data_IF_560993721224
#
_entry.id   IF_560993721224
#
_cell.length_a   1.000
_cell.length_b   1.000
_cell.length_c   1.000
_cell.angle_alpha   90.00
_cell.angle_beta   90.00
_cell.angle_gamma   90.00
#
_symmetry.space_group_name_H-M   'P 1'
#
loop_
_entity.id
_entity.type
_entity.pdbx_description
1 polymer ?
#
# COMPACT_ATOMS: atom_id res chain seq x y z
N UNK A 1 -10.97 25.50 -8.35
CA UNK A 1 -10.59 24.52 -7.03
C UNK A 1 -12.17 24.13 -6.55
N UNK A 2 -12.53 23.11 -6.18
CA UNK A 2 -13.69 22.14 -5.69
C UNK A 2 -13.28 21.84 -4.28
N UNK A 3 -13.57 22.38 -3.05
CA UNK A 3 -13.76 22.55 -2.06
C UNK A 3 -13.75 20.74 -1.67
N UNK A 4 -13.09 19.97 -1.58
CA UNK A 4 -13.24 18.81 -1.28
C UNK A 4 -13.21 18.65 0.32
N UNK A 5 -13.80 19.39 1.36
CA UNK A 5 -14.22 19.21 2.33
C UNK A 5 -14.90 17.98 2.43
N UNK A 6 -14.22 16.66 3.24
CA UNK A 6 -14.93 15.62 3.78
C UNK A 6 -16.08 15.66 4.20
N UNK A 7 -17.35 15.54 4.00
CA UNK A 7 -18.24 15.48 5.18
C UNK A 7 -17.71 14.09 5.74
N UNK A 8 -17.72 14.88 7.30
CA UNK A 8 -17.51 13.80 8.11
C UNK A 8 -18.20 13.09 8.90
N UNK A 9 -19.50 13.60 8.69
CA UNK A 9 -20.76 12.89 9.46
C UNK A 9 -21.35 11.51 8.02
N UNK A 10 -21.06 11.68 6.86
CA UNK A 10 -21.31 10.97 5.99
C UNK A 10 -20.09 10.08 5.63
N UNK A 11 -18.88 10.11 6.08
CA UNK A 11 -17.86 9.49 6.18
C UNK A 11 -17.79 8.28 7.52
N UNK A 12 -17.96 8.91 8.63
CA UNK A 12 -18.79 8.30 9.83
C UNK A 12 -19.73 6.89 9.63
N UNK A 13 -20.55 7.39 8.60
CA UNK A 13 -21.89 6.30 8.44
C UNK A 13 -21.43 5.16 7.30
N UNK A 14 -20.25 5.67 6.23
CA UNK A 14 -19.56 4.72 5.33
C UNK A 14 -18.94 3.85 6.04
N UNK A 15 -18.10 4.32 7.06
CA UNK A 15 -16.77 3.84 7.40
C UNK A 15 -17.43 2.57 8.04
N UNK A 16 -18.90 3.14 8.81
CA UNK A 16 -19.45 1.48 9.57
C UNK A 16 -20.01 0.73 9.06
N UNK A 17 -20.78 1.03 7.87
CA UNK A 17 -21.08 0.37 6.89
C UNK A 17 -20.20 -0.59 6.40
N UNK A 18 -18.95 0.03 5.61
CA UNK A 18 -17.63 -1.20 5.29
C UNK A 18 -17.35 -1.94 6.52
N UNK A 19 -16.64 -1.46 7.72
CA UNK A 19 -16.29 -2.21 8.14
C UNK A 19 -16.97 -3.32 9.24
N UNK A 20 -18.47 -2.92 8.53
CA UNK A 20 -19.41 -4.65 8.93
C UNK A 20 -19.64 -5.44 8.35
N UNK A 21 -18.95 -4.53 6.74
CA UNK A 21 -19.11 -5.83 5.64
C UNK A 21 -17.34 -6.64 4.90
N UNK A 22 -16.35 -6.24 6.64
CA UNK A 22 -15.34 -7.36 6.26
C UNK A 22 -15.38 -8.44 7.04
N UNK A 23 -14.88 -9.33 6.41
CA UNK A 23 -14.74 -11.13 6.39
C UNK A 23 -13.95 -10.82 7.50
N UNK A 24 -13.55 -12.14 7.88
CA UNK A 24 -12.90 -12.26 9.18
C UNK A 24 -11.57 -11.87 9.21
N UNK A 25 -10.53 -12.46 7.40
CA UNK A 25 -9.39 -12.46 7.66
C UNK A 25 -9.18 -10.72 7.39
N UNK A 26 -9.97 -9.91 6.82
CA UNK A 26 -9.95 -8.25 6.44
C UNK A 26 -10.04 -7.56 8.36
N UNK A 27 -10.68 -8.01 8.65
CA UNK A 27 -11.45 -7.61 10.49
C UNK A 27 -10.10 -7.43 11.06
N UNK A 28 -9.54 -8.78 10.78
CA UNK A 28 -8.11 -8.95 11.85
C UNK A 28 -6.99 -8.02 11.39
N UNK A 29 -6.67 -7.77 10.14
CA UNK A 29 -5.65 -6.99 9.64
C UNK A 29 -6.11 -5.96 9.56
N UNK A 30 -7.56 -5.19 9.48
CA UNK A 30 -8.13 -3.58 9.63
C UNK A 30 -7.82 -3.46 11.30
N UNK A 31 -8.41 -4.51 12.23
CA UNK A 31 -8.02 -4.25 13.97
C UNK A 31 -6.75 -4.27 14.35
N UNK A 32 -5.55 -4.85 13.97
CA UNK A 32 -3.85 -4.66 13.90
C UNK A 32 -3.42 -3.29 13.45
N UNK A 33 -4.34 -3.01 12.08
CA UNK A 33 -3.64 -1.64 11.74
C UNK A 33 -4.51 -0.23 12.39
N UNK A 34 -4.96 -0.62 12.78
CA UNK A 34 -6.04 0.56 13.85
C UNK A 34 -5.26 0.55 14.99
N UNK A 35 -5.10 -0.57 15.47
CA UNK A 35 -4.60 -0.60 16.91
C UNK A 35 -3.24 0.09 16.90
N UNK A 36 -2.19 -0.22 15.86
CA UNK A 36 -0.84 0.83 15.32
C UNK A 36 -1.08 2.05 15.20
N UNK A 37 -1.81 2.54 15.12
CA UNK A 37 -1.95 4.16 14.42
C UNK A 37 -2.31 4.20 16.40
N UNK A 38 -3.39 3.93 16.17
CA UNK A 38 -3.57 4.26 17.42
C UNK A 38 -2.58 4.30 19.29
N UNK A 39 -1.56 2.92 18.67
CA UNK A 39 -0.59 3.17 19.92
C UNK A 39 1.15 3.82 19.58
N UNK A 40 1.43 4.49 19.48
CA UNK A 40 2.58 4.82 18.97
C UNK A 40 3.91 4.50 19.44
N UNK A 41 3.95 3.20 20.77
CA UNK A 41 4.42 2.64 21.26
C UNK A 41 4.46 0.86 20.73
N UNK A 42 3.41 0.61 19.75
CA UNK A 42 3.29 -0.34 19.11
C UNK A 42 4.32 -0.67 18.26
N UNK A 43 5.30 -1.60 18.03
CA UNK A 43 6.35 -1.91 17.16
C UNK A 43 5.94 -2.35 16.17
N UNK A 44 4.86 -3.36 16.18
CA UNK A 44 4.31 -3.14 14.17
C UNK A 44 3.79 -2.71 14.38
N UNK A 45 4.61 -1.83 13.08
CA UNK A 45 3.79 -0.42 12.14
C UNK A 45 4.45 -0.87 10.50
N UNK A 46 4.31 -1.95 9.72
CA UNK A 46 4.69 -2.46 8.64
C UNK A 46 4.20 -3.77 8.38
N UNK A 47 3.23 -3.51 7.35
CA UNK A 47 2.42 -4.43 7.40
C UNK A 47 2.23 -4.57 5.80
N UNK A 48 2.75 -5.75 5.22
CA UNK A 48 2.47 -6.44 3.98
C UNK A 48 1.30 -7.38 3.61
N UNK A 49 0.56 -6.66 2.77
CA UNK A 49 -0.85 -7.51 2.87
C UNK A 49 -1.43 -8.25 1.24
N UNK A 50 -1.13 -9.59 1.07
CA UNK A 50 -0.81 -10.41 -0.20
C UNK A 50 -2.32 -10.72 -0.45
N UNK A 51 -2.72 -11.29 -1.69
CA UNK A 51 -3.56 -11.56 -1.96
C UNK A 51 -3.84 -11.62 -3.57
N UNK A 52 -4.54 -12.63 -4.27
CA UNK A 52 -4.98 -13.14 -5.45
C UNK A 52 -5.54 -11.62 -6.21
N UNK A 53 -5.81 -11.34 -7.21
CA UNK A 53 -7.20 -10.40 -7.66
C UNK A 53 -8.57 -10.98 -6.91
N UNK A 54 -9.21 -10.27 -6.49
CA UNK A 54 -10.91 -10.55 -6.19
C UNK A 54 -10.65 -10.84 -4.37
N UNK A 55 -9.86 -10.74 -4.09
CA UNK A 55 -9.96 -11.08 -2.50
C UNK A 55 -10.35 -9.86 -1.79
N UNK A 56 -10.56 -9.06 -2.26
CA UNK A 56 -11.44 -7.95 -1.63
C UNK A 56 -9.80 -6.69 -0.98
N UNK A 57 -8.36 -6.31 -1.31
CA UNK A 57 -7.35 -6.06 -1.17
C UNK A 57 -8.15 -4.51 -1.19
N UNK A 58 -8.57 -3.98 -2.49
CA UNK A 58 -8.81 -2.46 -2.36
C UNK A 58 -9.72 -1.96 -1.49
N UNK A 59 -10.95 -3.13 -1.14
CA UNK A 59 -12.15 -3.20 -0.33
C UNK A 59 -11.37 -2.55 1.22
N UNK A 60 -10.26 -3.28 1.91
CA UNK A 60 -10.25 -3.23 2.81
C UNK A 60 -8.98 -1.91 2.54
N UNK A 61 -8.56 -1.74 1.89
CA UNK A 61 -7.93 -0.43 2.33
C UNK A 61 -8.55 1.07 2.00
N UNK A 62 -9.63 0.59 1.12
CA UNK A 62 -10.83 1.90 1.14
C UNK A 62 -11.37 1.98 2.64
N UNK A 63 -11.90 0.53 3.46
CA UNK A 63 -12.39 0.84 4.99
C UNK A 63 -11.52 1.36 5.86
N UNK A 64 -10.19 0.98 5.78
CA UNK A 64 -9.29 1.90 6.38
C UNK A 64 -8.92 3.15 6.61
N UNK A 65 -9.36 3.75 4.73
CA UNK A 65 -8.92 5.17 4.60
C UNK A 65 -10.37 5.64 4.56
N UNK A 66 -11.47 5.56 4.30
CA UNK A 66 -12.26 6.08 5.23
C UNK A 66 -12.58 6.50 6.61
N UNK A 67 -12.36 4.80 7.00
CA UNK A 67 -12.70 4.91 8.69
C UNK A 67 -11.06 6.28 9.31
N UNK A 68 -10.24 6.80 8.70
CA UNK A 68 -9.18 7.43 9.29
C UNK A 68 -9.59 8.68 8.97
N UNK A 69 -10.55 8.66 8.14
CA UNK A 69 -11.11 10.08 7.75
C UNK A 69 -12.30 10.42 8.37
N UNK A 70 -12.77 9.67 8.71
CA UNK A 70 -13.72 10.11 9.52
C UNK A 70 -13.64 10.20 11.32
N UNK A 71 -12.10 9.58 11.51
CA UNK A 71 -11.45 10.45 12.88
C UNK A 71 -10.50 11.91 12.53
N UNK A 72 -10.51 12.44 11.34
CA UNK A 72 -9.80 13.29 10.65
C UNK A 72 -8.37 13.38 11.00
N UNK A 73 -7.88 11.65 10.80
CA UNK A 73 -6.63 11.09 10.43
C UNK A 73 -6.14 11.65 9.10
N UNK A 74 -5.24 12.25 9.08
CA UNK A 74 -4.75 12.05 7.42
C UNK A 74 -4.05 11.03 7.10
N UNK A 75 -4.35 10.92 5.77
CA UNK A 75 -3.85 9.42 5.21
C UNK A 75 -2.94 10.03 3.90
N UNK A 76 -1.85 8.94 3.33
CA UNK A 76 -1.54 9.11 2.01
C UNK A 76 -1.57 7.67 1.46
N UNK A 77 -2.63 7.82 0.67
CA UNK A 77 -2.82 6.80 -0.15
C UNK A 77 -2.10 6.86 -1.55
N UNK A 78 -1.71 5.98 -2.30
CA UNK A 78 -0.86 5.26 -2.99
C UNK A 78 -0.57 4.25 -3.88
N UNK A 79 -0.68 4.26 -5.03
CA UNK A 79 -0.62 3.23 -5.81
C UNK A 79 0.94 3.07 -7.22
N UNK A 80 1.74 1.90 -7.26
CA UNK A 80 2.51 1.83 -8.36
C UNK A 80 1.97 2.69 -9.97
N UNK A 81 0.52 2.31 -9.79
CA UNK A 81 -0.24 2.54 -11.56
C UNK A 81 -1.11 3.76 -11.57
N UNK A 82 -1.47 4.33 -12.56
CA UNK A 82 -2.30 5.22 -12.55
C UNK A 82 -3.95 4.65 -12.17
N UNK A 83 -4.26 3.58 -12.53
CA UNK A 83 -5.49 2.68 -12.08
C UNK A 83 -5.44 2.49 -11.34
N UNK A 84 -4.47 1.41 -10.37
CA UNK A 84 -4.21 1.30 -9.14
C UNK A 84 -5.01 2.47 -7.76
N UNK A 85 -4.24 3.91 -8.52
CA UNK A 85 -4.68 4.97 -7.81
C UNK A 85 -5.86 5.32 -7.75
N UNK A 86 -6.54 5.72 -9.04
CA UNK A 86 -7.86 5.69 -9.19
C UNK A 86 -8.77 4.69 -8.32
N UNK A 87 -8.42 3.43 -7.92
CA UNK A 87 -9.74 2.71 -7.22
C UNK A 87 -9.39 2.59 -5.72
N UNK A 88 -8.46 3.28 -4.72
CA UNK A 88 -8.25 3.85 -3.71
C UNK A 88 -8.56 5.65 -3.76
N UNK A 89 -9.50 5.56 -2.22
CA UNK A 89 -9.85 7.27 -2.33
C UNK A 89 -9.05 7.82 -1.45
N UNK A 90 -9.08 9.03 -2.20
CA UNK A 90 -7.77 9.97 -2.38
C UNK A 90 -6.35 9.73 -3.19
N UNK A 91 -6.68 8.21 -3.90
CA UNK A 91 -5.34 7.87 -4.28
C UNK A 91 -4.46 8.73 -5.18
N UNK A 92 -3.27 8.86 -5.25
CA UNK A 92 -1.88 9.07 -6.09
C UNK A 92 -1.15 8.15 -6.70
N UNK A 93 -0.42 8.55 -7.81
CA UNK A 93 0.70 7.60 -7.77
C UNK A 93 2.12 7.57 -6.83
N UNK A 94 2.47 6.90 -7.07
CA UNK A 94 4.15 7.05 -5.89
C UNK A 94 4.86 8.00 -6.17
N UNK A 95 4.92 8.36 -7.48
CA UNK A 95 5.53 9.32 -8.06
C UNK A 95 5.39 10.44 -8.15
N UNK A 96 4.04 10.78 -8.60
CA UNK A 96 3.30 12.28 -7.86
C UNK A 96 3.59 12.24 -6.98
N UNK A 97 2.89 11.80 -6.01
CA UNK A 97 2.90 12.34 -4.79
C UNK A 97 4.01 12.30 -3.69
N UNK A 98 4.71 11.50 -4.02
CA UNK A 98 6.43 12.21 -3.50
C UNK A 98 7.34 12.68 -4.55
N UNK A 99 6.80 13.22 -5.61
CA UNK A 99 7.97 14.16 -6.46
C UNK A 99 8.76 13.53 -6.95
N UNK A 100 8.68 12.04 -7.26
CA UNK A 100 10.09 11.26 -7.45
C UNK A 100 10.50 11.56 -9.17
N UNK A 101 11.86 11.67 -9.34
CA UNK A 101 12.21 11.92 -10.73
C UNK A 101 12.10 10.16 -11.16
N UNK A 102 11.94 10.14 -12.98
CA UNK A 102 12.31 9.00 -13.83
C UNK A 102 13.20 9.23 -14.81
N UNK A 103 13.45 7.85 -15.03
CA UNK A 103 13.92 7.16 -13.75
C UNK A 103 14.44 7.06 -12.45
N UNK A 104 14.24 6.26 -11.75
CA UNK A 104 14.57 6.38 -10.39
C UNK A 104 16.17 5.85 -9.94
N UNK A 105 16.80 6.29 -9.82
CA UNK A 105 18.66 5.71 -9.39
C UNK A 105 18.66 5.80 -8.27
N UNK A 106 20.09 4.76 -7.83
CA UNK A 106 20.45 4.98 -6.09
C UNK A 106 20.02 6.10 -5.68
N UNK A 107 21.18 7.06 -6.21
CA UNK A 107 21.57 8.51 -5.57
C UNK A 107 19.92 9.70 -5.73
N UNK A 108 19.25 9.12 -6.77
CA UNK A 108 18.13 10.09 -6.94
C UNK A 108 17.22 10.53 -5.20
N UNK A 109 16.73 11.67 -5.68
CA UNK A 109 16.14 12.68 -4.52
C UNK A 109 15.18 12.74 -4.96
N UNK A 110 13.86 13.10 -3.45
CA UNK A 110 12.62 13.75 -4.11
C UNK A 110 12.66 15.32 -4.38
N UNK A 111 12.11 15.80 -4.59
CA UNK A 111 11.55 17.25 -4.94
C UNK A 111 11.24 18.03 -4.39
N UNK A 112 10.46 17.33 -3.08
CA UNK A 112 9.97 17.71 -1.76
C UNK A 112 10.92 18.10 -1.09
N UNK A 113 10.96 19.23 -0.57
CA UNK A 113 11.50 20.36 0.51
C UNK A 113 10.86 20.21 1.29
N UNK A 114 11.58 20.12 2.77
CA UNK A 114 10.91 20.40 3.87
C UNK A 114 10.09 21.01 4.77
N UNK A 115 9.99 22.45 3.98
CA UNK A 115 9.43 23.26 3.73
C UNK A 115 7.83 23.81 2.98
N UNK A 116 7.51 22.50 2.20
CA UNK A 116 6.88 22.19 1.27
C UNK A 116 5.62 22.36 2.14
N UNK A 117 4.33 22.27 1.19
CA UNK A 117 3.05 21.82 1.62
C UNK A 117 2.90 20.25 1.71
N UNK A 118 3.96 19.29 0.42
CA UNK A 118 3.74 18.19 0.54
C UNK A 118 4.37 17.38 1.62
N UNK A 119 5.57 18.21 1.97
CA UNK A 119 5.82 18.02 3.32
C UNK A 119 4.99 17.75 4.49
N UNK A 120 4.92 19.40 4.61
CA UNK A 120 3.66 18.95 5.95
C UNK A 120 2.63 18.21 6.03
N UNK A 121 1.93 18.19 4.68
CA UNK A 121 1.03 17.07 4.43
C UNK A 121 1.77 15.86 4.90
N UNK A 122 2.64 15.11 4.61
CA UNK A 122 3.34 14.21 4.59
C UNK A 122 3.66 13.73 6.41
N UNK A 123 4.13 14.94 7.16
CA UNK A 123 4.17 14.76 8.39
C UNK A 123 3.23 14.33 9.44
N UNK A 124 1.88 15.32 8.62
CA UNK A 124 1.21 15.28 9.62
C UNK A 124 0.42 13.70 9.63
N UNK A 125 0.39 13.50 8.39
CA UNK A 125 -0.24 12.13 7.88
C UNK A 125 0.48 10.80 8.74
N UNK A 126 -0.38 10.16 9.40
CA UNK A 126 -0.10 9.13 10.45
C UNK A 126 0.06 7.80 10.04
N UNK A 127 -1.09 7.52 8.48
CA UNK A 127 -1.00 6.20 8.26
C UNK A 127 -0.60 6.46 6.32
N UNK A 128 0.37 5.21 5.61
CA UNK A 128 0.33 5.31 4.42
C UNK A 128 -0.03 3.92 3.78
N UNK A 129 -0.42 4.08 2.74
CA UNK A 129 -0.89 2.87 2.15
C UNK A 129 -0.11 2.77 0.65
N UNK A 130 0.11 1.67 -0.13
CA UNK A 130 0.64 1.36 -1.42
C UNK A 130 0.05 0.43 -1.85
N UNK A 131 -0.21 0.65 -2.56
CA UNK A 131 -0.88 -0.57 -3.69
C UNK A 131 0.00 -0.81 -4.64
N UNK A 132 -0.70 -2.46 -5.04
CA UNK A 132 0.28 -2.52 -5.79
C UNK A 132 1.59 -2.41 -6.36
N UNK A 133 2.70 -2.50 -5.11
CA UNK A 133 3.78 -2.45 -4.63
C UNK A 133 4.58 -3.01 -5.30
N UNK A 134 4.27 -4.51 -5.79
CA UNK A 134 5.12 -5.05 -6.44
C UNK A 134 5.55 -5.20 -7.50
N UNK A 135 4.66 -4.39 -8.45
CA UNK A 135 5.06 -4.03 -9.51
C UNK A 135 6.52 -2.61 -9.28
N UNK A 136 6.68 -1.81 -8.59
CA UNK A 136 7.57 -1.07 -8.05
C UNK A 136 8.91 -1.63 -7.96
N UNK A 137 9.99 -0.76 -8.81
CA UNK A 137 11.00 -1.04 -8.48
C UNK A 137 11.78 -0.96 -7.07
N UNK A 138 12.46 -1.60 -6.71
CA UNK A 138 13.75 -1.67 -4.95
C UNK A 138 13.79 0.21 -5.01
N UNK A 139 14.24 0.64 -5.72
CA UNK A 139 15.18 1.89 -5.92
C UNK A 139 13.99 2.87 -5.32
N UNK A 140 12.88 2.87 -6.20
CA UNK A 140 11.93 3.45 -5.81
C UNK A 140 11.15 3.42 -4.43
N UNK A 141 11.27 2.32 -4.30
CA UNK A 141 10.46 1.80 -2.60
C UNK A 141 11.55 2.73 -1.66
N UNK A 142 13.19 2.16 -2.00
CA UNK A 142 14.32 2.95 -0.70
C UNK A 142 13.90 4.85 -0.95
N UNK A 143 13.96 4.94 -1.99
CA UNK A 143 13.67 6.67 -2.14
C UNK A 143 12.90 7.14 -1.60
N UNK A 144 11.68 6.45 -1.47
CA UNK A 144 10.36 7.06 -0.42
C UNK A 144 10.40 7.14 0.73
N UNK A 145 10.90 5.62 1.61
CA UNK A 145 11.65 5.11 2.69
C UNK A 145 12.42 6.58 3.12
N UNK A 146 13.68 6.97 2.50
CA UNK A 146 14.85 7.73 2.93
C UNK A 146 13.66 9.18 2.86
N UNK A 147 12.93 9.70 1.79
CA UNK A 147 11.96 10.67 2.11
C UNK A 147 10.95 11.06 3.29
N UNK A 148 10.60 9.80 3.83
CA UNK A 148 9.92 9.82 4.77
C UNK A 148 10.82 10.23 6.16
N UNK A 149 11.80 9.77 5.93
CA UNK A 149 12.97 9.75 7.36
C UNK A 149 13.20 11.34 7.55
N UNK A 150 13.52 11.30 5.98
CA UNK A 150 13.77 13.10 5.96
C UNK A 150 12.86 14.47 6.29
N UNK A 151 11.60 14.16 5.55
CA UNK A 151 11.19 14.54 6.16
C UNK A 151 9.98 14.66 7.28
N UNK A 152 10.31 13.60 7.69
CA UNK A 152 9.69 13.38 9.45
C UNK A 152 10.62 13.84 10.05
N UNK A 153 11.61 13.63 9.91
CA UNK A 153 12.98 14.16 10.73
C UNK A 153 13.49 13.04 11.83
N UNK A 154 13.04 12.21 11.25
CA UNK A 154 12.63 10.43 11.95
C UNK A 154 13.47 9.17 11.33
N UNK A 155 14.86 8.65 11.77
CA UNK A 155 15.32 7.73 11.40
C UNK A 155 14.83 6.41 11.31
N UNK A 156 13.87 6.15 12.22
CA UNK A 156 13.16 5.11 12.09
C UNK A 156 13.00 4.63 10.07
N UNK A 157 12.15 3.24 10.19
CA UNK A 157 11.88 3.10 9.02
C UNK A 157 10.86 3.99 8.34
N UNK A 158 10.41 4.10 6.76
CA UNK A 158 9.47 4.74 6.80
C UNK A 158 9.16 6.32 7.65
N UNK A 159 10.07 6.46 8.27
CA UNK A 159 10.39 7.98 9.20
C UNK A 159 8.95 7.78 10.58
N UNK A 160 9.01 6.21 10.62
CA UNK A 160 7.89 5.78 11.95
C UNK A 160 6.64 5.59 11.66
N UNK A 161 6.01 5.79 10.54
CA UNK A 161 5.01 5.84 10.13
C UNK A 161 4.39 4.52 10.37
N UNK A 162 2.56 3.95 10.27
CA UNK A 162 2.31 2.84 10.01
C UNK A 162 2.61 2.71 8.81
N UNK A 163 2.58 1.76 8.18
CA UNK A 163 2.58 1.67 6.38
C UNK A 163 2.16 0.03 6.05
N UNK A 164 0.95 0.11 5.65
CA UNK A 164 0.30 -0.84 4.67
C UNK A 164 1.10 -0.69 3.07
N UNK A 165 1.97 -1.72 2.68
CA UNK A 165 1.83 -2.08 0.86
C UNK A 165 1.05 -3.56 0.56
N UNK A 166 0.42 -2.94 -0.31
CA UNK A 166 -0.19 -4.38 -0.96
C UNK A 166 0.19 -4.92 -2.56
N UNK A 167 -0.18 -5.93 -2.72
CA UNK A 167 0.56 -6.39 -3.89
C UNK A 167 0.38 -7.94 -4.17
N UNK A 168 0.18 -8.28 -5.54
CA UNK A 168 0.61 -10.02 -5.57
C UNK A 168 2.00 -10.16 -6.27
N UNK A 169 3.20 -10.86 -6.18
CA UNK A 169 3.94 -11.10 -6.84
C UNK A 169 3.81 -12.60 -7.81
N UNK A 170 2.65 -13.11 -7.87
CA UNK A 170 1.94 -13.89 -8.82
C UNK A 170 1.77 -13.10 -9.85
N UNK A 171 1.24 -11.30 -10.18
CA UNK A 171 0.61 -11.13 -11.32
C UNK A 171 1.79 -9.79 -12.16
N UNK A 172 2.56 -9.42 -11.37
CA UNK A 172 3.55 -8.40 -12.10
C UNK A 172 4.98 -7.96 -11.04
N UNK A 173 5.55 -8.34 -12.02
CA UNK A 173 6.72 -7.83 -10.94
C UNK A 173 7.43 -6.45 -11.84
N UNK A 174 8.40 -5.74 -11.19
CA UNK A 174 9.12 -4.75 -11.75
C UNK A 174 9.20 -4.54 -13.83
N UNK A 175 9.15 -4.01 -14.40
CA UNK A 175 9.52 -4.36 -16.35
C UNK A 175 11.21 -3.32 -15.89
N UNK A 176 12.23 -4.31 -16.36
CA UNK A 176 13.23 -3.88 -16.29
C UNK A 176 13.47 -4.11 -18.13
N UNK A 177 13.83 -2.67 -18.73
CA UNK A 177 14.34 -2.43 -19.89
C UNK A 177 15.29 -3.19 -20.27
N UNK A 178 15.51 -4.18 -21.28
CA UNK A 178 16.86 -5.36 -21.44
C UNK A 178 16.65 -6.27 -20.54
N UNK A 179 16.22 -6.15 -19.35
CA UNK A 179 16.44 -6.71 -18.22
C UNK A 179 16.69 -8.36 -18.30
N UNK A 180 17.28 -9.59 -17.80
CA UNK A 180 17.27 -10.31 -17.68
C UNK A 180 16.64 -10.77 -16.27
N UNK A 181 16.59 -12.39 -15.77
CA UNK A 181 15.47 -12.76 -14.84
C UNK A 181 16.43 -12.56 -13.51
N UNK A 182 17.82 -12.35 -13.78
CA UNK A 182 18.15 -11.87 -12.99
C UNK A 182 18.03 -10.28 -12.20
N UNK A 183 18.42 -9.42 -12.98
CA UNK A 183 17.58 -8.07 -13.27
C UNK A 183 16.60 -7.81 -12.64
N UNK A 184 15.36 -8.33 -12.74
CA UNK A 184 14.12 -8.09 -12.34
C UNK A 184 14.18 -8.78 -11.14
N UNK A 185 14.78 -9.81 -10.77
CA UNK A 185 15.21 -10.28 -9.35
C UNK A 185 15.37 -9.44 -8.25
N UNK A 186 17.08 -8.31 -8.91
CA UNK A 186 17.59 -7.59 -8.44
C UNK A 186 16.54 -6.16 -7.96
N UNK A 187 15.79 -6.03 -9.10
CA UNK A 187 14.52 -4.52 -9.33
C UNK A 187 13.19 -5.32 -8.30
N UNK A 188 13.30 -6.28 -7.87
CA UNK A 188 12.17 -6.86 -6.86
C UNK A 188 12.30 -5.80 -5.24
N UNK A 189 11.09 -5.64 -4.63
CA UNK A 189 11.49 -4.96 -3.51
C UNK A 189 11.73 -5.70 -2.73
N UNK A 190 11.67 -7.47 -2.67
CA UNK A 190 11.92 -8.72 -1.85
C UNK A 190 13.47 -8.31 -1.59
N UNK A 191 14.40 -7.72 -3.10
CA UNK A 191 15.77 -7.36 -2.60
C UNK A 191 16.10 -6.33 -1.84
N UNK A 192 15.33 -5.74 -1.37
CA UNK A 192 15.58 -4.75 -0.40
C UNK A 192 15.64 -5.13 1.18
N UNK A 193 16.71 -4.32 1.74
CA UNK A 193 16.83 -4.19 3.12
C UNK A 193 15.25 -4.06 3.69
N UNK A 194 14.29 -3.33 3.55
CA UNK A 194 12.78 -2.65 3.90
C UNK A 194 12.32 -3.73 4.40
N UNK A 195 12.24 -4.86 3.35
CA UNK A 195 11.24 -5.88 3.04
C UNK A 195 11.14 -6.64 4.07
N UNK A 196 12.11 -7.24 4.89
CA UNK A 196 12.11 -8.25 6.26
C UNK A 196 11.88 -7.29 7.38
N UNK A 197 11.21 -6.08 7.18
CA UNK A 197 11.08 -5.16 8.54
C UNK A 197 9.33 -5.31 8.28
N UNK A 198 8.77 -6.18 7.30
CA UNK A 198 7.33 -6.04 6.98
C UNK A 198 6.74 -7.65 7.56
N UNK A 199 5.78 -7.62 8.55
CA UNK A 199 5.06 -8.25 8.49
C UNK A 199 3.86 -8.91 7.74
N UNK A 200 3.83 -9.78 6.99
CA UNK A 200 3.06 -10.74 6.08
C UNK A 200 1.42 -11.22 6.25
N UNK A 201 0.74 -10.29 6.03
CA UNK A 201 -0.58 -10.98 6.41
C UNK A 201 -1.05 -11.45 4.73
N UNK A 202 -2.27 -12.32 4.18
CA UNK A 202 -2.41 -12.78 3.33
C UNK A 202 -3.81 -13.15 3.69
N UNK A 203 -4.63 -12.48 2.55
CA UNK A 203 -5.98 -12.74 2.36
C UNK A 203 -6.55 -13.69 1.75
N UNK A 204 -7.85 -14.83 1.73
CA UNK A 204 -7.66 -15.74 1.08
C UNK A 204 -8.85 -16.07 0.37
N UNK A 205 -10.17 -15.14 1.32
CA UNK A 205 -11.24 -15.47 0.81
C UNK A 205 -11.62 -14.55 -0.70
N UNK A 206 -11.89 -15.41 -1.96
CA UNK A 206 -12.31 -14.58 -2.74
C UNK A 206 -14.18 -14.56 -3.00
N UNK A 207 -13.68 -12.64 -3.19
CA UNK A 207 -15.04 -12.10 -3.10
C UNK A 207 -16.00 -11.59 -3.93
N UNK A 208 -15.13 -12.19 -5.59
CA UNK A 208 -15.65 -12.49 -6.76
C UNK A 208 -16.35 -13.14 -7.23
N UNK A 209 -16.29 -14.55 -6.23
CA UNK A 209 -16.60 -15.79 -7.10
C UNK A 209 -17.49 -16.61 -5.74
N UNK A 210 -19.00 -17.05 -6.85
CA UNK A 210 -19.43 -17.93 -6.34
C UNK A 210 -19.37 -19.21 -5.78
N UNK A 211 -19.51 -19.46 -4.22
CA UNK A 211 -19.34 -20.90 -3.79
C UNK A 211 -19.33 -22.19 -4.47
N UNK A 212 -20.05 -22.08 -5.81
CA UNK A 212 -20.31 -23.57 -6.60
C UNK A 212 -18.89 -23.52 -7.38
N UNK A 213 -17.99 -21.90 -7.90
CA UNK A 213 -16.99 -21.60 -8.83
C UNK A 213 -15.70 -21.81 -7.77
N UNK A 214 -15.74 -22.02 -6.85
CA UNK A 214 -14.13 -21.94 -5.72
C UNK A 214 -13.43 -23.48 -6.71
N UNK A 215 -13.70 -24.41 -7.13
CA UNK A 215 -13.49 -25.34 -7.24
C UNK A 215 -12.10 -24.88 -8.99
N UNK A 216 -13.13 -24.33 -9.71
CA UNK A 216 -12.54 -23.46 -10.94
C UNK A 216 -11.03 -22.51 -10.44
N UNK A 217 -11.58 -21.65 -9.76
CA UNK A 217 -10.23 -21.25 -8.71
C UNK A 217 -8.87 -22.19 -8.57
N UNK A 218 -9.49 -22.75 -8.10
CA UNK A 218 -8.54 -23.93 -7.29
C UNK A 218 -7.71 -24.26 -8.82
N UNK A 219 -8.31 -24.91 -9.53
CA UNK A 219 -7.81 -24.87 -10.76
C UNK A 219 -7.00 -24.01 -11.62
N UNK A 220 -7.55 -23.10 -11.63
CA UNK A 220 -6.63 -21.28 -12.29
C UNK A 220 -5.25 -21.33 -11.08
N UNK A 221 -5.00 -21.47 -10.00
CA UNK A 221 -4.48 -21.80 -9.59
C UNK A 221 -3.50 -22.55 -9.54
N UNK A 222 -3.78 -23.50 -9.32
CA UNK A 222 -2.74 -24.63 -9.87
C UNK A 222 -2.09 -24.42 -11.62
N UNK A 223 -3.09 -23.88 -12.52
CA UNK A 223 -2.32 -23.72 -13.81
C UNK A 223 -1.14 -22.91 -13.49
N UNK A 224 -1.32 -21.85 -12.54
CA UNK A 224 -0.80 -20.34 -12.51
C UNK A 224 0.55 -20.97 -11.74
N UNK A 225 0.80 -21.99 -11.03
CA UNK A 225 2.17 -22.67 -10.24
C UNK A 225 2.95 -23.45 -11.30
N UNK A 226 1.71 -24.22 -12.03
CA UNK A 226 3.12 -25.40 -13.00
C UNK A 226 3.50 -24.55 -14.24
N UNK A 227 3.33 -23.16 -14.66
CA UNK A 227 3.73 -22.52 -15.69
C UNK A 227 4.79 -21.58 -15.43
N UNK A 228 4.80 -21.25 -13.71
CA UNK A 228 6.18 -20.78 -13.38
C UNK A 228 7.53 -21.34 -12.77
N UNK A 229 7.65 -22.93 -13.64
CA UNK A 229 9.16 -23.46 -13.15
C UNK A 229 9.66 -24.27 -14.54
#
# INVERSE_FOLDING_TARGET
MMDDRIDIDEERQEANIMVNQLNEDQRNIFDMIIKAINNENEQQRLFYVSGSGGVGKSFLYNTIITHLNALEIKVISIASTGIAAALLKQGRTVHSRFQLPVPVFKNSTSRITRESEDARYIREARFLIWDEVTMSNRLTFELVDRTLRLVCNNDRPFGGKVIVIGGDFKQCLPIIQNGNRAAVVQACIKSSHLWQLFNHYRLQTNMRVQPEEQDFIRWLEQLFLTKLF
#
